data_IF_888855328447
#
_entry.id   IF_888855328447
#
_cell.length_a   1.000
_cell.length_b   1.000
_cell.length_c   1.000
_cell.angle_alpha   90.00
_cell.angle_beta   90.00
_cell.angle_gamma   90.00
#
_symmetry.space_group_name_H-M   'P 1'
#
loop_
_entity.id
_entity.type
_entity.pdbx_description
1 polymer ?
#
# COMPACT_ATOMS: atom_id res chain seq x y z
N UNK A 1 21.77 -8.75 -21.20
CA UNK A 1 21.10 -9.65 -21.88
C UNK A 1 20.36 -9.27 -22.91
N UNK A 2 19.89 -9.29 -23.96
CA UNK A 2 18.58 -8.66 -24.66
C UNK A 2 17.26 -9.60 -24.25
N UNK A 3 16.31 -8.58 -23.88
CA UNK A 3 14.83 -9.25 -23.08
C UNK A 3 13.94 -9.64 -24.84
N UNK A 4 14.31 -8.89 -25.86
CA UNK A 4 14.04 -9.55 -27.12
C UNK A 4 13.71 -11.01 -27.43
N UNK A 5 14.54 -11.47 -26.83
CA UNK A 5 15.13 -12.95 -26.89
C UNK A 5 14.45 -13.92 -26.31
N UNK A 6 13.97 -13.49 -24.55
CA UNK A 6 13.24 -14.29 -23.43
C UNK A 6 11.82 -14.70 -24.46
N UNK A 7 11.73 -15.92 -24.75
CA UNK A 7 10.36 -16.59 -24.44
C UNK A 7 9.47 -16.62 -23.29
N UNK A 8 8.22 -15.78 -23.28
CA UNK A 8 7.73 -15.53 -22.18
C UNK A 8 6.75 -16.80 -22.04
N UNK A 9 6.75 -17.70 -22.66
CA UNK A 9 6.18 -19.12 -22.52
C UNK A 9 7.05 -19.78 -21.89
N UNK A 10 8.34 -19.97 -21.71
CA UNK A 10 9.03 -20.09 -21.10
C UNK A 10 9.06 -20.47 -19.54
N UNK A 11 8.28 -19.26 -18.99
CA UNK A 11 8.03 -18.69 -17.89
C UNK A 11 6.91 -18.58 -17.30
N UNK A 12 5.54 -18.08 -18.27
CA UNK A 12 4.60 -18.42 -18.05
C UNK A 12 3.75 -19.21 -18.48
N UNK A 13 3.47 -20.78 -18.47
CA UNK A 13 3.11 -21.61 -18.99
C UNK A 13 1.34 -21.92 -18.63
N UNK A 14 1.02 -20.94 -18.28
CA UNK A 14 -0.43 -20.54 -17.28
C UNK A 14 -1.61 -19.70 -18.87
N UNK A 15 -2.55 -19.66 -19.59
CA UNK A 15 -3.02 -18.81 -19.50
C UNK A 15 -4.00 -18.39 -19.02
N UNK A 16 -3.96 -17.21 -18.43
CA UNK A 16 -5.10 -16.54 -17.75
C UNK A 16 -6.24 -16.34 -18.19
N UNK A 17 -7.31 -17.44 -17.13
CA UNK A 17 -8.49 -17.70 -17.97
C UNK A 17 -9.98 -17.55 -17.13
N UNK A 18 -9.72 -16.81 -15.96
CA UNK A 18 -10.33 -16.98 -14.68
C UNK A 18 -9.66 -16.89 -13.52
N UNK A 19 -10.63 -16.43 -12.18
CA UNK A 19 -10.29 -16.03 -10.96
C UNK A 19 -9.39 -17.13 -10.45
N UNK A 20 -9.61 -19.03 -10.76
CA UNK A 20 -8.91 -19.68 -10.37
C UNK A 20 -7.54 -19.76 -10.20
N UNK A 21 -7.01 -19.59 -11.84
CA UNK A 21 -5.81 -19.39 -11.88
C UNK A 21 -4.48 -17.96 -12.21
N UNK A 22 -5.43 -16.80 -12.09
CA UNK A 22 -5.16 -16.15 -11.55
C UNK A 22 -3.53 -15.85 -10.74
N UNK A 23 -3.97 -16.18 -9.61
CA UNK A 23 -2.60 -16.34 -8.38
C UNK A 23 -1.37 -16.84 -9.05
N UNK A 24 -1.68 -18.23 -10.01
CA UNK A 24 -0.65 -19.13 -10.55
C UNK A 24 0.22 -18.02 -11.82
N UNK A 25 -0.92 -17.47 -12.91
CA UNK A 25 -0.43 -16.55 -13.82
C UNK A 25 0.55 -14.98 -13.01
N UNK A 26 -0.22 -14.70 -12.56
CA UNK A 26 0.55 -13.27 -11.76
C UNK A 26 1.91 -13.70 -11.11
N UNK A 27 1.98 -15.15 -10.22
CA UNK A 27 3.42 -15.11 -9.76
C UNK A 27 3.83 -15.86 -10.83
N UNK A 28 4.15 -16.49 -12.15
CA UNK A 28 4.46 -16.61 -13.26
C UNK A 28 5.63 -15.05 -14.18
N UNK A 29 4.15 -14.46 -14.46
CA UNK A 29 4.51 -13.14 -14.71
C UNK A 29 5.66 -12.56 -13.83
N UNK A 30 5.39 -12.00 -12.08
CA UNK A 30 6.07 -11.52 -11.62
C UNK A 30 7.56 -12.27 -11.88
N UNK A 31 7.80 -13.43 -11.94
CA UNK A 31 8.94 -14.13 -11.58
C UNK A 31 10.12 -13.92 -13.10
N UNK A 32 8.93 -13.32 -14.49
CA UNK A 32 9.32 -13.12 -15.26
C UNK A 32 10.07 -11.82 -15.44
N UNK A 33 9.19 -10.49 -14.71
CA UNK A 33 9.50 -9.46 -14.45
C UNK A 33 11.06 -9.09 -13.67
N UNK A 34 10.79 -9.87 -12.70
CA UNK A 34 12.04 -10.00 -11.46
C UNK A 34 13.56 -10.76 -12.33
N UNK A 35 13.53 -11.32 -13.06
CA UNK A 35 14.32 -11.80 -13.65
C UNK A 35 15.29 -10.78 -14.91
N UNK A 36 14.28 -9.99 -15.38
CA UNK A 36 14.43 -9.21 -16.33
C UNK A 36 14.84 -7.73 -15.51
N UNK A 37 15.03 -7.09 -14.27
CA UNK A 37 14.63 -6.36 -12.86
C UNK A 37 13.57 -5.24 -13.63
N UNK A 38 12.62 -5.39 -14.05
CA UNK A 38 11.44 -4.72 -14.63
C UNK A 38 10.39 -4.97 -13.80
N UNK A 39 10.08 -5.37 -12.81
CA UNK A 39 9.10 -5.43 -12.28
C UNK A 39 8.44 -4.05 -11.61
N UNK A 40 9.07 -3.00 -11.78
CA UNK A 40 8.82 -1.81 -11.24
C UNK A 40 7.88 -0.72 -12.30
N UNK A 41 7.74 -1.79 -13.49
CA UNK A 41 6.76 -1.27 -14.77
C UNK A 41 5.52 -1.52 -14.17
N UNK A 42 5.54 -2.05 -13.43
CA UNK A 42 4.04 -2.59 -12.92
C UNK A 42 3.98 -2.00 -11.51
N UNK A 43 4.73 -2.10 -10.28
CA UNK A 43 4.41 -1.93 -9.12
C UNK A 43 4.66 -0.23 -9.13
N UNK A 44 6.10 0.44 -9.84
CA UNK A 44 6.54 1.56 -8.54
C UNK A 44 6.91 2.26 -10.66
N UNK A 45 5.78 2.10 -11.46
CA UNK A 45 5.97 2.87 -12.88
C UNK A 45 6.24 4.19 -13.10
N UNK A 46 6.26 4.96 -11.96
CA UNK A 46 6.49 6.28 -12.10
C UNK A 46 8.21 6.70 -11.61
N UNK A 47 8.68 6.19 -10.57
CA UNK A 47 10.64 5.70 -10.45
C UNK A 47 10.77 5.17 -11.62
N UNK A 48 10.32 3.83 -12.02
CA UNK A 48 10.74 3.35 -13.24
C UNK A 48 11.22 4.51 -14.32
N UNK A 49 10.29 4.91 -15.05
CA UNK A 49 10.47 5.97 -15.99
C UNK A 49 11.46 6.87 -15.71
N UNK A 50 11.73 7.37 -14.38
CA UNK A 50 12.45 8.20 -13.97
C UNK A 50 14.40 7.98 -14.12
N UNK A 51 14.20 6.33 -13.92
CA UNK A 51 15.51 6.04 -13.61
C UNK A 51 16.07 5.01 -14.96
N UNK A 52 15.80 5.42 -15.83
CA UNK A 52 16.01 4.85 -16.97
C UNK A 52 15.80 5.65 -18.49
N UNK A 53 16.45 5.54 -19.14
CA UNK A 53 16.35 6.22 -20.39
C UNK A 53 15.10 5.44 -21.43
N UNK A 54 14.91 7.16 -22.30
CA UNK A 54 13.09 6.76 -22.65
C UNK A 54 13.33 5.77 -23.76
N UNK A 55 13.71 5.60 -24.58
CA UNK A 55 14.02 4.28 -25.33
C UNK A 55 13.77 2.84 -24.41
N UNK A 56 14.81 2.62 -23.83
CA UNK A 56 14.54 1.41 -22.40
C UNK A 56 13.67 1.31 -22.05
N UNK A 57 12.36 2.35 -21.94
CA UNK A 57 11.33 2.48 -20.84
C UNK A 57 10.37 1.96 -22.10
N UNK A 58 10.33 2.29 -23.61
CA UNK A 58 9.53 2.38 -24.58
C UNK A 58 9.01 0.94 -24.97
N UNK A 59 10.71 0.34 -25.42
CA UNK A 59 10.99 -1.18 -25.49
C UNK A 59 10.41 -1.99 -24.40
N UNK A 60 11.02 -1.82 -23.30
CA UNK A 60 10.21 -3.12 -22.18
C UNK A 60 8.78 -2.41 -21.95
N UNK A 61 7.94 -1.86 -22.04
CA UNK A 61 6.38 -1.39 -21.74
C UNK A 61 6.35 -2.13 -23.18
N UNK A 62 6.25 -1.95 -24.20
CA UNK A 62 5.70 -2.73 -25.31
C UNK A 62 5.94 -3.96 -25.33
N UNK A 63 7.06 -4.64 -24.80
CA UNK A 63 7.34 -5.72 -24.76
C UNK A 63 6.65 -6.76 -23.76
N UNK A 64 6.11 -6.01 -22.20
CA UNK A 64 5.26 -6.21 -21.22
C UNK A 64 3.75 -6.36 -21.43
N UNK A 65 3.58 -5.39 -22.46
CA UNK A 65 1.73 -5.93 -23.27
C UNK A 65 1.75 -6.74 -23.95
N UNK A 66 2.74 -6.65 -24.97
CA UNK A 66 3.33 -8.27 -25.75
C UNK A 66 2.80 -9.55 -24.72
N UNK A 67 3.56 -9.52 -23.80
CA UNK A 67 3.58 -10.18 -23.35
C UNK A 67 2.62 -11.01 -22.55
N UNK A 68 1.60 -9.95 -21.24
CA UNK A 68 0.29 -9.60 -20.93
C UNK A 68 -0.68 -10.30 -21.80
N UNK A 69 -1.02 -9.93 -23.03
CA UNK A 69 -1.86 -10.34 -23.58
C UNK A 69 -1.64 -11.69 -24.89
N UNK A 70 -0.60 -11.92 -25.38
CA UNK A 70 0.03 -13.30 -25.31
C UNK A 70 -0.04 -14.19 -24.13
N UNK A 71 -0.32 -13.78 -22.51
CA UNK A 71 -0.74 -14.91 -22.16
C UNK A 71 -2.05 -15.13 -21.34
N UNK A 72 -3.26 -14.57 -21.93
CA UNK A 72 -4.43 -14.17 -21.58
C UNK A 72 -5.21 -15.39 -22.50
N UNK A 73 -6.06 -16.16 -21.98
CA UNK A 73 -7.16 -16.88 -22.75
C UNK A 73 -8.26 -15.61 -23.59
N UNK A 74 -8.89 -15.92 -24.78
CA UNK A 74 -9.53 -15.94 -25.56
C UNK A 74 -10.94 -15.21 -25.02
N UNK A 75 -11.56 -15.74 -23.99
CA UNK A 75 -12.06 -14.84 -22.99
C UNK A 75 -12.06 -13.49 -22.42
N UNK A 76 -10.94 -13.78 -21.52
CA UNK A 76 -9.98 -12.50 -20.92
C UNK A 76 -9.54 -11.59 -22.19
N UNK A 77 -9.32 -11.97 -22.96
CA UNK A 77 -8.90 -11.01 -24.45
C UNK A 77 -10.39 -10.69 -25.21
N UNK A 78 -11.80 -10.51 -24.78
CA UNK A 78 -12.38 -10.18 -25.24
C UNK A 78 -13.02 -9.08 -24.57
N UNK A 79 -12.71 -8.81 -23.10
CA UNK A 79 -12.99 -7.03 -22.74
C UNK A 79 -12.02 -7.02 -22.50
N UNK A 80 -10.25 -6.55 -23.00
CA UNK A 80 -9.42 -6.17 -22.28
C UNK A 80 -9.61 -4.99 -23.68
N UNK A 81 -8.92 -3.48 -23.17
CA UNK A 81 -8.35 -2.30 -24.17
C UNK A 81 -7.49 -2.41 -24.37
N UNK A 82 -7.15 -3.35 -26.04
CA UNK A 82 -6.38 -3.39 -26.45
C UNK A 82 -5.61 -1.47 -26.91
N UNK A 83 -6.16 -0.49 -26.67
CA UNK A 83 -5.35 1.04 -26.63
C UNK A 83 -4.91 1.03 -25.19
N UNK A 84 -5.16 0.60 -24.45
CA UNK A 84 -4.71 0.55 -22.97
C UNK A 84 -2.73 0.36 -22.56
N UNK A 85 -2.44 1.24 -21.95
CA UNK A 85 -1.41 0.65 -21.43
C UNK A 85 -1.27 -0.46 -20.90
N UNK A 86 0.37 -1.02 -21.01
CA UNK A 86 0.54 -2.39 -20.32
C UNK A 86 0.44 -2.48 -19.05
N UNK A 87 1.10 -1.46 -17.87
CA UNK A 87 0.69 -1.12 -16.80
C UNK A 87 -1.09 -1.13 -16.41
N UNK A 88 -1.64 -0.11 -17.00
CA UNK A 88 -3.35 0.05 -17.21
C UNK A 88 -4.14 -1.70 -17.59
N UNK A 89 -3.59 -2.28 -18.40
CA UNK A 89 -3.82 -3.65 -18.35
C UNK A 89 -3.89 -4.34 -17.56
N UNK A 90 -2.12 -4.46 -16.90
CA UNK A 90 -2.50 -5.07 -15.65
C UNK A 90 -2.97 -5.14 -14.49
N UNK A 91 -3.41 -3.53 -14.04
CA UNK A 91 -4.03 -2.78 -12.94
C UNK A 91 -5.45 -3.58 -13.18
N UNK A 92 -6.24 -3.39 -14.44
CA UNK A 92 -7.44 -3.92 -14.40
C UNK A 92 -7.76 -5.56 -14.49
N UNK A 93 -6.89 -6.20 -15.23
CA UNK A 93 -6.73 -7.99 -14.68
C UNK A 93 -6.59 -8.02 -13.43
N UNK A 94 -5.45 -7.16 -12.52
CA UNK A 94 -5.52 -7.13 -11.15
C UNK A 94 -7.04 -6.85 -10.10
N UNK A 95 -8.01 -5.75 -10.55
CA UNK A 95 -9.42 -5.25 -9.72
C UNK A 95 -9.87 -6.41 -10.18
N UNK A 96 -10.17 -6.78 -11.87
CA UNK A 96 -10.86 -8.25 -11.45
C UNK A 96 -10.59 -9.22 -10.98
N UNK A 97 -9.37 -9.99 -11.72
CA UNK A 97 -8.43 -10.97 -11.18
C UNK A 97 -8.09 -11.49 -9.53
N UNK A 98 -7.72 -10.53 -8.86
CA UNK A 98 -6.51 -10.63 -7.53
C UNK A 98 -7.98 -10.83 -6.61
N UNK A 99 -8.04 -11.97 -5.99
CA UNK A 99 -8.96 -12.47 -5.15
C UNK A 99 -9.10 -11.51 -4.12
N UNK A 100 -10.23 -10.76 -4.25
CA UNK A 100 -10.82 -10.00 -3.76
C UNK A 100 -12.20 -10.58 -3.62
N UNK A 101 -12.38 -11.56 -2.98
CA UNK A 101 -13.45 -11.73 -2.19
C UNK A 101 -14.79 -10.70 -2.09
N UNK A 102 -15.60 -10.52 -3.37
CA UNK A 102 -16.68 -9.38 -2.86
C UNK A 102 -16.66 -9.26 -1.49
N UNK A 103 -17.03 -7.87 -1.17
CA UNK A 103 -17.34 -7.96 0.53
C UNK A 103 -18.50 -8.69 1.15
N UNK A 104 -18.95 -9.62 1.61
CA UNK A 104 -20.41 -10.11 1.98
C UNK A 104 -21.33 -8.46 2.30
N UNK A 105 -22.60 -9.05 2.06
CA UNK A 105 -23.47 -7.65 2.13
C UNK A 105 -23.56 -7.08 3.97
N UNK A 106 -23.51 -8.28 4.58
CA UNK A 106 -22.93 -8.47 6.47
C UNK A 106 -21.93 -7.47 6.55
N UNK A 107 -20.72 -7.95 5.38
CA UNK A 107 -19.30 -6.93 6.08
C UNK A 107 -19.40 -5.63 5.54
N UNK A 108 -20.47 -5.55 4.25
CA UNK A 108 -20.33 -3.93 4.51
C UNK A 108 -21.26 -3.41 4.80
N UNK A 109 -22.39 -3.77 5.66
CA UNK A 109 -23.34 -2.88 6.50
C UNK A 109 -22.46 -3.12 8.29
N UNK A 110 -21.36 -4.08 8.44
CA UNK A 110 -20.52 -3.78 9.41
C UNK A 110 -19.59 -2.71 9.24
N UNK A 111 -19.14 -2.54 8.23
CA UNK A 111 -18.26 -1.11 7.50
C UNK A 111 -18.77 0.16 7.83
N UNK A 112 -20.48 0.12 7.03
CA UNK A 112 -21.50 1.14 7.05
C UNK A 112 -21.15 1.78 8.54
N UNK A 113 -21.75 0.56 8.97
CA UNK A 113 -22.00 0.98 10.65
C UNK A 113 -20.67 1.82 11.12
N UNK A 114 -19.40 1.03 11.29
CA UNK A 114 -18.46 1.67 11.86
C UNK A 114 -18.20 2.89 11.35
N UNK A 115 -18.51 3.50 10.11
CA UNK A 115 -17.93 4.27 9.19
C UNK A 115 -19.08 5.61 9.70
N UNK A 116 -19.42 5.53 10.45
CA UNK A 116 -20.63 6.25 10.41
C UNK A 116 -20.96 6.45 11.87
N UNK A 117 -19.80 6.36 12.62
CA UNK A 117 -19.16 6.40 14.42
C UNK A 117 -19.07 7.76 14.36
N UNK A 118 -19.17 8.62 15.11
CA UNK A 118 -18.33 9.47 15.74
C UNK A 118 -17.21 9.68 16.50
N UNK A 119 -15.97 9.25 16.12
CA UNK A 119 -14.90 9.07 17.02
C UNK A 119 -15.10 10.03 18.32
N UNK A 120 -15.15 11.28 18.31
CA UNK A 120 -15.20 12.00 19.37
C UNK A 120 -16.50 12.00 20.45
N UNK A 121 -17.18 11.00 20.21
CA UNK A 121 -17.93 10.37 21.43
C UNK A 121 -17.41 9.51 22.21
N UNK A 122 -16.42 8.63 22.09
CA UNK A 122 -15.50 7.86 22.19
C UNK A 122 -14.38 8.08 22.91
N UNK A 123 -13.38 8.62 22.02
CA UNK A 123 -11.74 8.96 22.44
C UNK A 123 -11.96 10.82 22.52
N UNK A 124 -12.39 10.84 23.59
CA UNK A 124 -12.63 12.39 24.42
C UNK A 124 -11.30 12.89 24.70
N UNK A 125 -10.30 12.03 24.80
CA UNK A 125 -8.56 13.31 24.71
C UNK A 125 -8.30 12.86 23.23
N UNK A 126 -7.72 14.02 22.99
CA UNK A 126 -6.72 14.27 21.99
C UNK A 126 -5.44 13.24 22.21
N UNK A 127 -4.87 12.98 21.69
CA UNK A 127 -3.26 12.49 21.99
C UNK A 127 -2.37 13.64 21.83
N UNK A 128 -1.54 14.11 22.94
CA UNK A 128 -0.34 15.39 22.62
C UNK A 128 1.04 15.25 23.59
N UNK A 129 0.32 13.56 24.07
CA UNK A 129 1.87 13.60 24.58
C UNK A 129 1.52 11.97 25.68
N UNK A 130 3.15 11.42 25.78
CA UNK A 130 3.09 10.11 27.35
C UNK A 130 2.26 9.94 28.16
N UNK A 131 2.09 11.32 28.66
CA UNK A 131 1.13 11.60 29.67
C UNK A 131 -0.67 11.62 29.39
N UNK A 132 -1.22 11.35 28.21
CA UNK A 132 -2.72 11.15 28.04
C UNK A 132 -2.66 10.04 26.80
N UNK A 133 -1.61 9.79 26.47
CA UNK A 133 -1.53 8.20 25.84
C UNK A 133 -2.13 6.69 26.45
N UNK A 134 -1.96 6.45 27.35
CA UNK A 134 -2.59 5.28 28.14
C UNK A 134 -3.93 5.77 28.10
N UNK A 135 -4.77 6.10 28.60
CA UNK A 135 -6.15 6.88 28.21
C UNK A 135 -6.83 7.03 27.20
N UNK A 136 -6.11 7.89 25.71
CA UNK A 136 -6.08 7.48 24.22
C UNK A 136 -5.78 6.44 23.87
N UNK A 137 -5.23 4.88 24.41
CA UNK A 137 -4.91 4.15 23.84
C UNK A 137 -6.15 3.17 24.13
N UNK A 138 -6.88 3.69 25.54
CA UNK A 138 -7.72 2.44 26.08
C UNK A 138 -9.48 3.16 25.29
N UNK A 139 -9.59 4.23 25.30
CA UNK A 139 -10.62 4.55 24.45
C UNK A 139 -10.65 4.20 23.51
N UNK A 140 -9.15 4.39 22.00
CA UNK A 140 -9.39 4.09 21.13
C UNK A 140 -9.58 2.59 21.08
N UNK A 141 -9.05 1.20 22.05
CA UNK A 141 -8.81 0.21 21.77
C UNK A 141 -10.80 -0.27 22.19
N UNK A 142 -10.96 0.39 23.06
CA UNK A 142 -12.55 0.26 23.15
C UNK A 142 -13.48 0.79 22.58
N UNK A 143 -13.37 1.48 21.64
CA UNK A 143 -14.25 1.60 20.17
C UNK A 143 -13.66 0.33 19.16
N UNK A 144 -12.63 0.08 19.02
CA UNK A 144 -12.43 -0.86 17.84
C UNK A 144 -13.20 -2.45 18.37
N UNK A 145 -13.18 -2.41 19.50
CA UNK A 145 -13.34 -3.69 19.93
C UNK A 145 -15.39 -3.50 19.87
N UNK A 146 -15.73 -2.80 20.67
CA UNK A 146 -17.34 -2.43 20.13
C UNK A 146 -17.31 -2.56 18.28
N UNK A 147 -16.76 -2.12 18.01
CA UNK A 147 -17.19 -2.42 16.27
C UNK A 147 -16.31 -3.89 15.79
N UNK A 148 -15.94 -5.01 16.66
CA UNK A 148 -15.42 -5.86 16.02
C UNK A 148 -13.74 -5.96 15.15
N UNK A 149 -13.37 -4.42 15.20
CA UNK A 149 -12.19 -4.23 14.49
C UNK A 149 -10.59 -4.68 15.09
N UNK A 150 -11.31 -4.77 16.05
CA UNK A 150 -9.61 -4.78 17.26
C UNK A 150 -8.45 -5.26 17.05
N UNK A 151 -8.60 -6.42 15.64
CA UNK A 151 -7.63 -7.54 15.50
C UNK A 151 -6.82 -6.64 14.19
N UNK A 152 -7.59 -5.36 13.60
CA UNK A 152 -6.86 -4.33 12.77
C UNK A 152 -5.32 -4.21 13.21
N UNK A 153 -5.60 -3.57 14.41
CA UNK A 153 -4.10 -3.29 14.96
C UNK A 153 -3.60 -4.50 16.13
N UNK A 154 -3.91 -5.23 16.71
CA UNK A 154 -3.57 -6.44 17.34
C UNK A 154 -3.10 -7.56 16.59
N UNK A 155 -3.80 -8.26 15.71
CA UNK A 155 -3.80 -9.39 14.83
C UNK A 155 -3.87 -9.53 13.48
N UNK A 156 -2.91 -8.17 12.39
CA UNK A 156 -3.35 -7.52 11.15
C UNK A 156 -3.34 -8.63 10.19
N UNK A 157 -2.50 -9.93 10.64
CA UNK A 157 -2.19 -10.82 9.68
C UNK A 157 -3.65 -11.63 9.50
N UNK A 158 -4.11 -12.15 10.54
CA UNK A 158 -5.22 -13.03 10.70
C UNK A 158 -6.51 -12.28 9.82
N UNK A 159 -6.42 -10.43 10.33
CA UNK A 159 -7.71 -9.91 9.59
C UNK A 159 -7.61 -9.88 8.40
N UNK A 160 -6.18 -9.83 7.59
CA UNK A 160 -6.18 -9.54 6.46
C UNK A 160 -6.41 -10.39 5.76
N UNK A 161 -6.17 -11.86 5.96
CA UNK A 161 -6.20 -12.98 5.82
C UNK A 161 -8.10 -13.14 5.60
N UNK A 162 -8.76 -12.77 6.62
CA UNK A 162 -10.47 -13.01 6.30
C UNK A 162 -10.97 -11.96 6.00
N UNK A 163 -10.64 -10.89 5.40
CA UNK A 163 -11.13 -10.25 4.86
C UNK A 163 -10.86 -9.54 3.17
N UNK A 164 -11.92 -9.24 2.64
CA UNK A 164 -11.58 -8.53 1.67
C UNK A 164 -10.87 -7.40 0.79
N UNK A 165 -10.00 -7.30 0.19
CA UNK A 165 -9.25 -6.21 0.11
C UNK A 165 -9.87 -5.04 -0.14
N UNK A 166 -10.66 -5.03 -0.59
CA UNK A 166 -11.87 -3.85 -0.61
C UNK A 166 -11.96 -3.40 1.03
N UNK A 167 -12.33 -4.26 1.89
CA UNK A 167 -12.46 -3.29 3.52
C UNK A 167 -11.51 -3.63 3.88
N UNK A 168 -10.23 -3.99 3.53
CA UNK A 168 -8.78 -3.98 4.19
C UNK A 168 -8.77 -2.17 3.62
N UNK A 169 -8.74 -2.22 2.66
CA UNK A 169 -8.62 -0.58 1.95
C UNK A 169 -9.42 0.10 2.49
N UNK A 170 -10.55 -0.03 3.12
CA UNK A 170 -11.84 1.23 3.38
C UNK A 170 -11.60 1.25 5.10
N UNK A 171 -11.17 0.19 5.95
CA UNK A 171 -11.09 0.19 7.32
C UNK A 171 -9.57 0.92 7.44
N UNK A 172 -8.51 0.62 6.79
CA UNK A 172 -7.37 1.45 6.66
C UNK A 172 -7.30 2.93 6.49
N UNK A 173 -7.85 3.28 5.26
CA UNK A 173 -8.26 4.86 5.41
C UNK A 173 -9.31 5.06 6.49
N UNK A 174 -10.10 4.55 7.00
CA UNK A 174 -10.83 5.10 8.12
C UNK A 174 -10.38 5.12 9.14
N UNK A 175 -9.31 4.22 9.92
CA UNK A 175 -9.03 3.88 11.04
C UNK A 175 -7.95 5.18 10.96
N UNK A 176 -7.06 5.28 9.84
CA UNK A 176 -6.51 6.26 9.82
C UNK A 176 -6.74 7.67 9.98
N UNK A 177 -8.05 8.18 9.56
CA UNK A 177 -8.55 9.32 9.89
C UNK A 177 -9.33 9.51 11.06
N UNK A 178 -9.30 8.12 12.13
CA UNK A 178 -9.71 8.33 13.29
C UNK A 178 -8.75 8.73 14.37
N UNK A 179 -7.29 7.56 13.91
CA UNK A 179 -5.91 8.04 14.76
C UNK A 179 -5.31 9.20 14.32
N UNK A 180 -5.41 9.78 13.47
CA UNK A 180 -4.73 11.13 13.25
C UNK A 180 -5.84 12.16 13.71
N UNK A 181 -7.13 12.26 13.26
CA UNK A 181 -8.25 13.22 13.42
C UNK A 181 -8.19 13.22 15.19
N UNK A 182 -7.35 11.99 15.60
CA UNK A 182 -7.93 12.19 17.36
C UNK A 182 -6.07 12.77 17.76
N UNK A 183 -5.24 12.32 16.63
CA UNK A 183 -3.83 13.70 17.36
C UNK A 183 -4.23 15.30 17.88
N UNK A 184 -3.53 15.92 18.46
CA UNK A 184 -3.79 16.92 18.88
C UNK A 184 -2.25 18.15 18.02
N UNK A 185 -1.48 17.52 17.50
CA UNK A 185 -0.06 17.77 16.74
C UNK A 185 0.80 17.29 15.58
N UNK A 186 1.14 17.73 15.03
CA UNK A 186 1.08 17.50 13.40
C UNK A 186 2.94 17.33 14.14
N UNK A 187 3.12 15.42 14.27
CA UNK A 187 4.24 14.64 14.10
C UNK A 187 5.18 14.66 13.04
N UNK A 188 6.17 15.79 13.33
CA UNK A 188 6.81 16.11 11.79
C UNK A 188 7.85 14.97 11.39
N UNK A 189 8.17 14.26 11.86
CA UNK A 189 8.81 12.94 11.42
C UNK A 189 7.90 11.79 11.32
N UNK A 190 6.68 11.86 11.11
CA UNK A 190 5.73 10.53 11.20
C UNK A 190 5.70 10.12 9.46
N UNK A 191 5.29 8.58 9.24
CA UNK A 191 4.98 8.53 7.87
C UNK A 191 3.64 8.13 8.11
N UNK A 192 3.08 9.28 7.31
CA UNK A 192 1.89 9.34 6.95
C UNK A 192 1.24 8.53 5.67
N UNK A 193 2.13 8.08 5.30
CA UNK A 193 1.94 6.89 3.66
C UNK A 193 1.94 5.22 4.39
N UNK A 194 2.39 5.08 5.98
CA UNK A 194 1.77 4.11 6.56
C UNK A 194 0.73 3.57 6.81
N UNK A 195 0.23 2.39 6.65
CA UNK A 195 -0.68 1.96 7.38
C UNK A 195 -1.55 2.02 8.40
N UNK A 196 -2.69 1.99 9.11
CA UNK A 196 -3.62 2.28 10.31
C UNK A 196 -2.63 1.59 11.31
N UNK A 197 -2.05 0.23 11.11
CA UNK A 197 -2.02 -0.25 11.95
C UNK A 197 -0.16 0.21 11.89
N UNK A 198 0.66 -0.06 10.93
CA UNK A 198 2.10 1.15 11.13
C UNK A 198 1.90 2.22 11.69
N UNK A 199 0.99 3.02 11.65
CA UNK A 199 0.58 4.25 12.30
C UNK A 199 0.26 3.63 13.99
N UNK A 200 -0.17 2.92 14.48
CA UNK A 200 -0.42 2.40 15.70
C UNK A 200 0.61 2.19 16.04
N UNK A 201 1.63 1.20 15.70
CA UNK A 201 2.86 0.76 16.21
C UNK A 201 3.84 1.82 16.56
N UNK A 202 3.80 2.76 15.59
CA UNK A 202 4.81 3.96 15.65
C UNK A 202 4.57 4.86 16.65
N UNK A 203 3.15 4.75 17.23
CA UNK A 203 2.81 5.59 18.18
C UNK A 203 3.05 4.69 19.56
N UNK A 204 2.62 3.65 19.70
CA UNK A 204 2.97 2.41 20.82
C UNK A 204 4.80 2.46 20.93
N UNK A 205 5.44 2.66 20.01
CA UNK A 205 7.21 2.69 20.03
C UNK A 205 7.46 3.83 20.78
N UNK A 206 6.68 5.45 20.11
CA UNK A 206 7.00 6.92 20.57
C UNK A 206 6.46 6.70 22.04
N UNK A 207 5.12 6.28 22.61
CA UNK A 207 4.76 6.61 23.43
C UNK A 207 4.64 5.68 24.68
N UNK A 208 4.68 4.57 24.35
CA UNK A 208 4.66 3.41 25.58
C UNK A 208 5.80 2.89 26.08
N UNK A 209 6.78 3.18 25.26
CA UNK A 209 8.19 3.02 25.76
C UNK A 209 9.17 3.72 27.26
N UNK A 210 7.98 3.39 28.55
CA UNK A 210 8.67 3.77 29.82
C UNK A 210 7.88 3.09 31.12
N UNK A 211 7.92 2.19 31.07
CA UNK A 211 7.85 1.60 32.54
C UNK A 211 8.94 0.11 32.64
N UNK A 212 10.35 0.76 32.33
CA UNK A 212 11.64 -0.03 33.28
C UNK A 212 12.19 1.14 33.75
N UNK A 213 12.11 1.46 35.36
CA UNK A 213 13.23 1.80 36.02
C UNK A 213 14.34 1.02 36.13
N UNK A 214 14.64 1.40 34.89
CA UNK A 214 16.59 1.26 34.94
C UNK A 214 17.18 2.48 35.76
N UNK A 215 16.88 2.06 37.38
CA UNK A 215 18.71 2.25 37.90
C UNK A 215 19.47 1.93 37.40
N UNK A 216 21.14 2.39 37.69
CA UNK A 216 22.21 2.48 37.38
C UNK A 216 22.39 3.12 35.71
N UNK A 217 22.89 4.49 35.93
CA UNK A 217 23.77 5.37 34.98
C UNK A 217 23.99 6.50 36.17
N UNK A 218 25.11 6.96 36.21
CA UNK A 218 25.58 8.16 37.06
C UNK A 218 26.06 9.06 35.34
N UNK A 219 25.47 10.23 35.75
CA UNK A 219 25.82 11.36 34.98
C UNK A 219 27.02 11.60 33.53
N UNK A 220 26.30 12.29 32.79
CA UNK A 220 27.37 12.60 31.48
C UNK A 220 25.95 13.59 30.83
N UNK A 221 27.12 14.69 30.24
CA UNK A 221 25.86 15.81 30.16
C UNK A 221 26.36 15.45 28.49
N UNK A 222 25.32 16.30 27.31
CA UNK A 222 25.05 16.57 26.33
C UNK A 222 24.93 16.34 25.04
N UNK A 223 24.64 16.69 24.50
CA UNK A 223 24.72 17.04 22.62
C UNK A 223 25.21 16.07 21.58
N UNK A 224 24.29 16.26 20.14
CA UNK A 224 24.45 15.82 18.77
C UNK A 224 25.43 14.42 18.49
N UNK A 225 23.99 13.65 18.10
CA UNK A 225 24.46 12.83 17.17
C UNK A 225 24.09 12.67 15.71
N UNK A 226 24.92 13.31 14.98
CA UNK A 226 25.23 13.28 13.73
C UNK A 226 26.15 12.47 13.47
N UNK A 227 25.95 11.08 12.42
CA UNK A 227 27.10 9.90 11.90
C UNK A 227 27.47 8.72 12.50
N UNK A 228 27.23 7.58 11.78
CA UNK A 228 27.43 6.35 11.37
C UNK A 228 28.49 6.05 11.89
N UNK A 229 28.82 4.70 12.21
CA UNK A 229 29.37 3.67 11.54
C UNK A 229 29.38 2.09 12.42
N UNK A 230 28.85 1.07 11.28
CA UNK A 230 28.84 -0.32 12.11
C UNK A 230 29.78 -1.15 12.33
N UNK A 231 29.56 -2.08 13.48
CA UNK A 231 29.76 -3.23 13.72
C UNK A 231 28.98 -4.58 14.08
N UNK A 232 28.66 -5.26 14.53
CA UNK A 232 29.36 -6.72 13.20
C UNK A 232 29.06 -7.89 13.83
N UNK A 233 28.59 -9.08 12.63
CA UNK A 233 28.28 -10.59 13.09
C UNK A 233 27.22 -10.96 13.42
N UNK A 234 25.91 -11.40 12.81
CA UNK A 234 25.43 -12.63 12.53
C UNK A 234 24.17 -12.99 13.72
N UNK A 235 23.53 -14.00 13.54
CA UNK A 235 22.26 -15.42 12.32
C UNK A 235 21.04 -15.39 11.97
N UNK A 236 20.96 -15.76 10.91
CA UNK A 236 19.27 -16.06 10.59
C UNK A 236 18.09 -14.90 10.53
N UNK A 237 17.73 -14.81 9.42
CA UNK A 237 16.94 -14.93 8.76
C UNK A 237 15.23 -15.35 9.06
N UNK A 238 14.56 -14.89 8.40
CA UNK A 238 13.42 -15.07 8.16
C UNK A 238 12.56 -13.42 7.30
N UNK A 239 11.68 -13.75 6.23
CA UNK A 239 11.10 -12.67 5.69
C UNK A 239 9.81 -12.07 5.91
N UNK A 240 9.74 -10.91 5.52
CA UNK A 240 8.61 -9.97 5.66
C UNK A 240 8.68 -8.23 5.29
N UNK A 241 9.11 -8.55 3.85
CA UNK A 241 8.65 -6.83 3.81
C UNK A 241 7.34 -6.29 3.17
N UNK A 242 6.95 -5.60 4.32
CA UNK A 242 5.41 -4.75 3.88
C UNK A 242 5.92 -3.77 3.08
N UNK A 243 4.55 -3.21 2.23
CA UNK A 243 4.99 -2.29 1.39
C UNK A 243 3.52 -1.06 1.64
N UNK A 244 4.48 -0.16 2.05
CA UNK A 244 3.26 1.17 2.52
C UNK A 244 4.13 2.78 1.71
N UNK A 245 3.80 3.06 0.67
CA UNK A 245 4.25 4.22 -0.19
C UNK A 245 3.46 4.15 -0.88
N UNK A 246 2.55 5.67 -1.05
CA UNK A 246 1.89 5.84 -2.30
C UNK A 246 2.05 7.14 -1.84
N UNK A 247 2.84 8.55 -2.21
CA UNK A 247 2.76 9.68 -2.09
C UNK A 247 2.29 10.32 -3.65
N UNK A 248 1.27 11.07 -3.88
CA UNK A 248 0.61 11.88 -4.37
C UNK A 248 0.17 12.87 -3.74
N UNK A 249 0.95 14.48 -4.49
CA UNK A 249 0.35 15.58 -4.22
C UNK A 249 -0.24 15.93 -5.55
N UNK A 250 -1.33 16.53 -5.41
CA UNK A 250 -1.91 17.22 -6.64
C UNK A 250 -2.15 18.81 -6.28
N UNK A 251 -2.35 19.66 -6.71
CA UNK A 251 -2.01 20.88 -6.70
C UNK A 251 -3.03 21.90 -8.27
N UNK A 252 -4.42 21.90 -7.57
CA UNK A 252 -5.37 22.55 -8.93
C UNK A 252 -5.26 23.73 -8.86
N UNK A 253 -5.29 24.62 -10.54
CA UNK A 253 -5.67 26.02 -10.76
C UNK A 253 -5.86 25.71 -12.17
N UNK A 254 -7.26 25.65 -12.73
CA UNK A 254 -8.05 26.57 -12.43
C UNK A 254 -8.25 26.99 -14.00
N UNK A 255 -9.35 27.28 -14.92
CA UNK A 255 -9.63 27.65 -16.17
C UNK A 255 -8.79 28.70 -16.68
N UNK A 256 -8.89 28.99 -18.02
CA UNK A 256 -8.62 29.71 -19.00
C UNK A 256 -9.85 28.93 -20.10
N UNK A 257 -10.56 30.02 -21.12
CA UNK A 257 -11.06 29.57 -21.91
C UNK A 257 -11.05 31.00 -23.13
N UNK A 258 -10.06 30.38 -24.43
CA UNK A 258 -10.00 31.40 -25.06
C UNK A 258 -10.58 30.53 -26.77
N UNK A 259 -11.48 31.49 -27.57
CA UNK A 259 -12.31 30.94 -28.74
C UNK A 259 -11.14 30.36 -29.64
N UNK A 260 -11.54 29.64 -30.22
CA UNK A 260 -11.28 29.64 -32.21
C UNK A 260 -11.94 30.65 -32.66
N UNK A 261 -11.07 31.10 -33.97
CA UNK A 261 -12.10 31.21 -35.38
C UNK A 261 -10.83 30.65 -35.98
N UNK A 262 -10.69 29.74 -37.25
CA UNK A 262 -10.28 29.48 -38.07
C UNK A 262 -11.21 29.80 -39.41
N UNK A 263 -11.05 30.27 -40.19
CA UNK A 263 -11.88 30.43 -41.46
C UNK A 263 -11.07 30.64 -42.55
N UNK A 264 -10.73 30.19 -43.45
CA UNK A 264 -10.79 30.10 -44.92
C UNK A 264 -9.21 29.69 -44.74
N UNK A 265 -8.48 29.32 -46.11
CA UNK A 265 -9.12 29.03 -47.58
C UNK A 265 -8.44 27.65 -47.95
#
# INVERSE_FOLDING_TARGET
MHASNVNASNFVSVKLSGHSNYHIWKAQMLSLLDKLMIRDIVENRQYWFKSKSEDFVKKYVILLKAWILGSLNEEVLGYVDYSACAHCIWVTLEDEYCFSRYPTERELEEYMHASNVNVSQFVSVKLSGRRNYDLWKAQMLSLLDKLMILDIVENRQNWLDTKSEVLVRKYDILLKAWILGSLNEVLTDFNYSACAHGIWVTLEDEYCFSRYPTGWALQGRSTSWSSKVAIGRLVADSRSRSPCSVKKSFVSRQREKADMPEKIK
#
